data_IF_827597178964
#
_entry.id   IF_827597178964
#
_cell.length_a   1.000
_cell.length_b   1.000
_cell.length_c   1.000
_cell.angle_alpha   90.00
_cell.angle_beta   90.00
_cell.angle_gamma   90.00
#
_symmetry.space_group_name_H-M   'P 1'
#
loop_
_entity.id
_entity.type
_entity.pdbx_description
1 polymer ?
#
# COMPACT_ATOMS: atom_id res chain seq x y z
N UNK A 1 -6.20 4.76 19.17
CA UNK A 1 -5.77 6.03 17.92
C UNK A 1 -5.40 5.16 16.87
N UNK A 2 -5.43 6.28 15.88
CA UNK A 2 -5.31 6.00 13.69
C UNK A 2 -4.16 5.58 13.72
N UNK A 3 -3.03 6.04 14.56
CA UNK A 3 -1.32 5.72 14.67
C UNK A 3 -1.28 4.19 14.61
N UNK A 4 -2.57 2.84 15.31
CA UNK A 4 -2.35 1.73 15.89
C UNK A 4 -2.74 1.03 14.23
N UNK A 5 -4.13 0.96 13.92
CA UNK A 5 -4.93 0.61 13.34
C UNK A 5 -4.00 0.46 12.04
N UNK A 6 -4.94 -1.08 11.77
CA UNK A 6 -4.08 -1.51 10.10
C UNK A 6 -5.06 -0.69 8.83
N UNK A 7 -4.66 -1.03 7.99
CA UNK A 7 -5.15 -0.57 6.40
C UNK A 7 -4.51 -1.32 5.67
N UNK A 8 -5.50 -1.50 4.42
CA UNK A 8 -4.73 -2.30 3.45
C UNK A 8 -3.84 -1.31 2.54
N UNK A 9 -3.15 -1.66 2.03
CA UNK A 9 -1.60 -0.53 0.91
C UNK A 9 -1.90 -1.65 -0.60
N UNK A 10 -2.12 -1.04 -1.11
CA UNK A 10 -1.65 -1.83 -2.22
C UNK A 10 -0.70 -0.48 -3.16
N UNK A 11 0.54 -1.26 -3.75
CA UNK A 11 1.41 -0.58 -4.76
C UNK A 11 1.38 -0.72 -6.16
N UNK A 12 1.78 1.12 -6.66
CA UNK A 12 1.47 0.87 -8.24
C UNK A 12 2.10 -0.23 -8.58
N UNK A 13 3.64 -0.93 -8.62
CA UNK A 13 4.01 -2.09 -8.98
C UNK A 13 2.89 -2.94 -8.90
N UNK A 14 2.49 -3.36 -7.58
CA UNK A 14 1.27 -4.40 -7.64
C UNK A 14 -0.03 -4.52 -8.37
N UNK A 15 -0.57 -2.78 -8.51
CA UNK A 15 -1.63 -2.84 -9.01
C UNK A 15 -1.25 -2.58 -10.64
N UNK A 16 -0.51 -2.55 -11.32
CA UNK A 16 0.34 -2.67 -12.59
C UNK A 16 -0.09 -4.41 -13.28
N UNK A 17 0.40 -4.67 -11.76
CA UNK A 17 0.47 -6.36 -12.35
C UNK A 17 -0.68 -6.94 -11.78
N UNK A 18 -1.58 -6.52 -11.26
CA UNK A 18 -2.92 -6.89 -11.71
C UNK A 18 -3.58 -6.96 -13.09
N UNK A 19 -3.39 -5.52 -13.28
CA UNK A 19 -4.18 -5.36 -14.88
C UNK A 19 -3.70 -5.97 -15.84
N UNK A 20 -1.96 -6.51 -15.80
CA UNK A 20 -1.66 -6.96 -17.00
C UNK A 20 -1.96 -8.41 -16.87
N UNK A 21 -2.34 -9.04 -15.83
CA UNK A 21 -2.86 -10.17 -15.65
C UNK A 21 -4.11 -10.32 -16.34
N UNK A 22 -4.85 -9.18 -15.67
CA UNK A 22 -6.63 -9.21 -16.05
C UNK A 22 -6.35 -9.04 -17.91
N UNK A 23 -5.81 -8.31 -18.29
CA UNK A 23 -5.41 -8.13 -19.95
C UNK A 23 -4.79 -9.63 -20.81
N UNK A 24 -3.87 -10.12 -19.98
CA UNK A 24 -3.04 -10.96 -20.78
C UNK A 24 -3.44 -12.59 -20.32
N UNK A 25 -4.27 -12.48 -19.44
CA UNK A 25 -4.87 -13.71 -18.97
C UNK A 25 -6.63 -13.61 -19.36
N UNK A 26 -6.80 -12.55 -20.09
CA UNK A 26 -8.69 -12.38 -20.67
C UNK A 26 -9.32 -12.52 -19.14
N UNK A 27 -8.92 -12.33 -17.84
CA UNK A 27 -8.99 -12.34 -16.39
C UNK A 27 -10.61 -11.34 -16.61
N UNK A 28 -12.01 -12.11 -16.96
CA UNK A 28 -12.91 -10.91 -16.62
C UNK A 28 -14.10 -11.88 -16.13
N UNK A 29 -13.98 -12.20 -14.91
CA UNK A 29 -14.78 -12.65 -14.38
C UNK A 29 -16.64 -12.18 -13.44
N UNK A 30 -16.51 -10.71 -13.76
CA UNK A 30 -17.73 -9.84 -13.61
C UNK A 30 -17.76 -10.14 -11.76
N UNK A 31 -16.32 -10.06 -11.25
CA UNK A 31 -16.64 -10.51 -9.83
C UNK A 31 -15.50 -9.62 -9.16
N UNK A 32 -16.22 -9.42 -7.82
CA UNK A 32 -15.05 -8.64 -7.23
C UNK A 32 -14.26 -8.66 -6.24
N UNK A 33 -12.69 -8.09 -6.72
CA UNK A 33 -11.88 -9.27 -5.38
C UNK A 33 -11.02 -8.00 -4.48
N UNK A 34 -10.61 -8.66 -4.01
CA UNK A 34 -9.89 -8.07 -3.16
C UNK A 34 -8.32 -7.43 -3.73
N UNK A 35 -7.48 -6.76 -3.64
CA UNK A 35 -6.49 -6.36 -3.94
C UNK A 35 -5.53 -5.63 -3.42
N UNK A 36 -4.37 -6.36 -2.42
CA UNK A 36 -3.58 -5.25 -1.72
C UNK A 36 -2.00 -5.99 -1.84
N UNK A 37 -1.20 -5.11 -1.49
CA UNK A 37 0.15 -5.60 -0.94
C UNK A 37 0.09 -6.05 0.38
N UNK A 38 -0.23 -5.42 1.09
CA UNK A 38 0.20 -5.72 2.76
C UNK A 38 -1.01 -5.02 3.66
N UNK A 39 -1.44 -5.38 5.01
CA UNK A 39 -1.71 -4.74 5.29
C UNK A 39 -1.43 -4.46 6.84
N UNK A 40 -1.06 -3.17 6.95
CA UNK A 40 -0.04 -2.17 7.40
C UNK A 40 -0.82 -0.95 8.57
N UNK A 41 -0.29 -1.12 10.33
CA UNK A 41 -0.30 0.39 10.69
C UNK A 41 0.02 1.58 10.08
N UNK A 42 -0.12 2.52 10.67
CA UNK A 42 0.00 4.05 10.22
C UNK A 42 1.48 4.24 10.33
N UNK A 43 1.64 3.39 12.08
CA UNK A 43 2.93 3.24 12.62
C UNK A 43 4.16 2.54 11.72
N UNK A 44 3.74 1.81 11.34
CA UNK A 44 4.60 0.84 10.76
C UNK A 44 5.50 1.43 8.81
N UNK A 45 3.66 2.27 8.11
CA UNK A 45 3.81 2.53 7.44
C UNK A 45 4.84 4.47 7.50
N UNK A 46 5.03 5.00 9.41
CA UNK A 46 5.63 6.06 9.44
C UNK A 46 7.17 5.47 8.98
N UNK A 47 7.15 4.19 10.18
CA UNK A 47 8.62 3.84 10.03
C UNK A 47 9.43 3.25 8.84
N UNK A 48 8.84 2.91 7.95
CA UNK A 48 9.54 2.70 6.46
C UNK A 48 10.18 3.80 5.97
N UNK A 49 9.03 4.72 6.06
CA UNK A 49 8.98 6.40 5.77
C UNK A 49 10.50 6.98 6.20
N UNK A 50 10.87 6.77 7.77
CA UNK A 50 11.78 7.20 8.43
C UNK A 50 13.11 7.02 8.14
N UNK A 51 13.12 5.36 7.49
CA UNK A 51 14.12 4.62 7.94
C UNK A 51 15.01 5.11 6.04
N UNK A 52 14.08 5.91 5.23
CA UNK A 52 14.78 6.43 4.12
C UNK A 52 14.93 8.30 4.07
N UNK A 53 14.26 8.55 4.91
CA UNK A 53 13.67 9.82 4.99
C UNK A 53 13.59 10.46 6.23
N UNK A 54 14.97 10.80 7.20
CA UNK A 54 15.17 10.86 8.69
C UNK A 54 14.89 11.95 9.43
N UNK A 55 14.28 12.97 8.39
CA UNK A 55 13.76 14.46 8.50
C UNK A 55 12.52 14.81 9.19
N UNK A 56 11.70 13.51 8.96
CA UNK A 56 10.38 13.59 9.07
C UNK A 56 9.80 14.10 10.35
N UNK A 57 8.74 15.15 9.84
CA UNK A 57 8.17 15.69 11.69
C UNK A 57 6.61 15.41 11.45
N UNK A 58 6.38 14.31 12.55
CA UNK A 58 4.93 14.04 12.50
C UNK A 58 4.09 15.15 13.45
N UNK A 59 2.96 15.19 12.32
CA UNK A 59 1.77 16.12 13.54
C UNK A 59 0.61 14.71 13.43
N UNK A 60 0.43 15.14 14.90
CA UNK A 60 -1.08 14.51 15.20
C UNK A 60 -1.78 15.36 15.40
N UNK A 61 -3.11 14.77 14.72
CA UNK A 61 -4.07 15.42 14.63
C UNK A 61 -5.86 14.87 15.50
N UNK A 62 -6.24 15.60 15.75
CA UNK A 62 -7.67 14.60 16.58
C UNK A 62 -8.47 15.23 15.52
N UNK A 63 -9.52 14.17 15.16
CA UNK A 63 -9.97 14.71 14.08
C UNK A 63 -11.17 13.36 14.64
N UNK A 64 -12.63 14.05 14.79
CA UNK A 64 -13.47 12.79 15.26
C UNK A 64 -13.96 11.86 13.92
N UNK A 65 -13.90 12.30 12.74
CA UNK A 65 -14.41 11.51 11.26
C UNK A 65 -13.17 10.71 11.21
N UNK A 66 -12.15 10.83 12.15
CA UNK A 66 -10.79 9.92 11.91
C UNK A 66 -11.55 8.20 13.03
N UNK A 67 -12.47 8.08 13.00
CA UNK A 67 -12.79 6.87 14.10
C UNK A 67 -13.16 6.00 12.99
N UNK A 68 -12.27 5.79 12.16
CA UNK A 68 -12.55 4.09 11.70
C UNK A 68 -11.78 3.44 12.34
N UNK A 69 -12.42 1.67 12.52
CA UNK A 69 -12.08 0.27 13.16
C UNK A 69 -10.87 0.04 12.21
N UNK A 70 -10.15 -0.51 12.82
CA UNK A 70 -8.87 -1.12 12.83
C UNK A 70 -9.57 -2.63 11.44
N UNK A 71 -8.89 -2.28 10.14
CA UNK A 71 -9.23 -3.79 9.41
C UNK A 71 -8.00 -4.35 8.86
N UNK A 72 -8.55 -5.39 8.44
CA UNK A 72 -6.97 -6.63 7.63
C UNK A 72 -7.90 -6.78 6.67
N UNK A 73 -7.74 -6.88 5.14
CA UNK A 73 -7.98 -7.44 4.06
C UNK A 73 -7.53 -8.35 3.51
N UNK A 74 -8.23 -9.49 3.33
CA UNK A 74 -7.61 -10.71 2.49
C UNK A 74 -7.87 -11.02 1.22
N UNK A 75 -6.83 -11.29 0.27
CA UNK A 75 -6.61 -11.55 -0.99
C UNK A 75 -6.93 -12.58 -1.66
N UNK A 76 -7.17 -13.62 -0.58
CA UNK A 76 -7.34 -14.98 -0.74
C UNK A 76 -7.97 -15.48 -2.35
N UNK A 77 -8.80 -14.58 -2.49
CA UNK A 77 -9.84 -15.07 -3.94
C UNK A 77 -8.86 -14.61 -4.53
N UNK A 78 -8.45 -14.12 -5.00
CA UNK A 78 -7.49 -13.38 -5.84
C UNK A 78 -6.12 -14.36 -6.06
N UNK A 79 -5.77 -14.73 -4.92
CA UNK A 79 -4.99 -15.77 -4.93
C UNK A 79 -5.07 -16.92 -5.56
N UNK A 80 -6.25 -17.43 -5.45
CA UNK A 80 -6.35 -18.77 -5.65
C UNK A 80 -6.83 -18.74 -7.54
N UNK A 81 -6.86 -17.11 -8.06
CA UNK A 81 -6.79 -17.77 -9.22
C UNK A 81 -5.31 -17.65 -10.02
N UNK A 82 -4.11 -17.75 -9.29
CA UNK A 82 -2.93 -17.86 -9.58
C UNK A 82 -2.16 -16.23 -10.15
N UNK A 83 -2.70 -15.17 -9.15
CA UNK A 83 -1.73 -14.13 -8.96
C UNK A 83 -1.55 -13.74 -7.51
N UNK A 84 -0.03 -14.03 -7.21
CA UNK A 84 0.23 -13.72 -6.06
C UNK A 84 0.77 -12.20 -5.93
N UNK A 85 0.60 -11.43 -5.06
CA UNK A 85 1.33 -9.70 -5.00
C UNK A 85 2.40 -9.89 -3.93
N UNK A 86 3.56 -9.76 -4.30
CA UNK A 86 4.85 -9.80 -3.52
C UNK A 86 5.97 -8.59 -3.57
N UNK A 87 5.09 -7.64 -3.78
CA UNK A 87 5.63 -6.49 -3.62
C UNK A 87 6.38 -5.91 -2.10
N UNK A 88 7.69 -5.64 -2.26
CA UNK A 88 7.50 -4.56 -0.31
C UNK A 88 7.22 -3.05 -0.53
N UNK A 89 6.48 -2.78 0.24
CA UNK A 89 6.10 -1.64 0.20
C UNK A 89 7.15 -0.47 0.95
N UNK A 90 7.94 -1.11 1.79
CA UNK A 90 9.32 -0.14 2.11
C UNK A 90 10.32 -0.20 0.87
N UNK A 91 10.21 -0.91 0.28
CA UNK A 91 11.29 -0.54 -0.92
C UNK A 91 10.46 0.37 -2.07
N UNK A 92 9.20 -0.19 -1.90
CA UNK A 92 8.00 1.25 -3.24
C UNK A 92 8.14 2.34 -2.62
N UNK A 93 8.20 2.81 -1.08
CA UNK A 93 8.40 3.71 -0.96
C UNK A 93 9.45 4.50 -0.71
N UNK A 94 10.53 4.16 -0.57
CA UNK A 94 12.03 4.03 -1.26
C UNK A 94 12.03 4.96 -2.50
N UNK A 95 11.59 3.96 -3.49
CA UNK A 95 11.45 4.45 -4.78
C UNK A 95 10.92 5.67 -5.20
N UNK A 96 9.68 6.18 -4.65
CA UNK A 96 8.63 7.18 -4.32
C UNK A 96 9.56 8.18 -3.70
N UNK A 97 10.03 8.39 -2.51
CA UNK A 97 10.98 9.16 -2.07
C UNK A 97 11.73 9.43 -3.50
N UNK A 98 12.37 8.68 -3.90
CA UNK A 98 13.84 8.67 -4.58
C UNK A 98 13.10 9.78 -5.58
N UNK A 99 11.94 10.18 -6.37
CA UNK A 99 11.45 10.46 -7.47
C UNK A 99 11.47 11.69 -7.07
N UNK A 100 10.92 11.92 -5.70
CA UNK A 100 10.66 13.05 -5.58
C UNK A 100 11.69 13.93 -4.75
N UNK A 101 13.21 13.63 -4.70
CA UNK A 101 14.12 14.31 -4.31
C UNK A 101 14.34 14.42 -5.56
N UNK A 102 14.46 14.29 -6.55
CA UNK A 102 14.89 14.18 -7.55
C UNK A 102 14.16 15.48 -8.50
N UNK A 103 12.94 15.33 -7.75
CA UNK A 103 12.15 16.94 -8.95
C UNK A 103 12.61 17.98 -7.94
N UNK A 104 12.87 17.75 -6.66
CA UNK A 104 12.97 19.12 -5.42
C UNK A 104 14.48 19.99 -6.27
N UNK A 105 15.71 18.69 -6.32
CA UNK A 105 17.11 18.85 -6.49
C UNK A 105 17.47 20.08 -7.59
N UNK A 106 16.38 20.00 -8.61
CA UNK A 106 16.18 20.80 -9.85
C UNK A 106 16.48 22.42 -9.47
#
# INVERSE_FOLDING_TARGET
>A
TAFNQYRPYLSLKDAFKVFKFCIEKEFFKNEIFNVLSGNYTVQQIINMIKKYKKNIRIKFVSNKIMNQLSYKVDDFKLRKEGIALKSSISKDIQETLGLFNNINNK
#
